data_IF_408933742000
#
_entry.id   IF_408933742000
#
_cell.length_a   1.000
_cell.length_b   1.000
_cell.length_c   1.000
_cell.angle_alpha   90.00
_cell.angle_beta   90.00
_cell.angle_gamma   90.00
#
_symmetry.space_group_name_H-M   'P 1'
#
loop_
_entity.id
_entity.type
_entity.pdbx_description
1 polymer ?
#
# COMPACT_ATOMS: atom_id res chain seq x y z
N UNK A 1 -15.45 57.59 -20.25
CA UNK A 1 -15.50 56.31 -18.73
C UNK A 1 -14.32 56.97 -17.69
N UNK A 2 -14.70 57.60 -16.39
CA UNK A 2 -14.24 58.36 -15.84
C UNK A 2 -12.68 57.41 -15.12
N UNK A 3 -11.57 58.26 -15.49
CA UNK A 3 -10.18 57.51 -14.77
C UNK A 3 -10.56 56.93 -13.63
N UNK A 4 -11.04 57.55 -12.60
CA UNK A 4 -11.71 56.85 -11.31
C UNK A 4 -11.41 55.77 -11.33
N UNK A 5 -13.05 55.31 -11.96
CA UNK A 5 -13.36 54.43 -12.32
C UNK A 5 -12.69 52.77 -12.57
N UNK A 6 -11.63 53.99 -13.65
CA UNK A 6 -11.07 52.39 -14.39
C UNK A 6 -10.19 51.88 -13.23
N UNK A 7 -9.36 53.03 -12.32
CA UNK A 7 -8.46 52.76 -11.44
C UNK A 7 -9.00 51.79 -10.31
N UNK A 8 -10.23 52.14 -10.12
CA UNK A 8 -11.05 51.25 -9.12
C UNK A 8 -11.23 49.71 -9.53
N UNK A 9 -11.60 49.85 -10.91
CA UNK A 9 -12.27 48.16 -11.75
C UNK A 9 -11.02 47.75 -11.76
N UNK A 10 -9.36 48.11 -12.09
CA UNK A 10 -8.22 47.35 -11.72
C UNK A 10 -7.55 47.41 -10.20
N UNK A 11 -8.13 47.78 -9.75
CA UNK A 11 -7.82 47.36 -7.96
C UNK A 11 -8.76 45.84 -7.81
N UNK A 12 -10.10 46.15 -7.98
CA UNK A 12 -11.03 45.06 -7.92
C UNK A 12 -10.15 44.04 -8.48
N UNK A 13 -9.98 43.62 -9.63
CA UNK A 13 -9.85 42.98 -10.48
C UNK A 13 -8.34 42.31 -9.92
N UNK A 14 -7.56 42.89 -9.44
CA UNK A 14 -6.02 42.61 -8.97
C UNK A 14 -6.23 42.02 -7.64
N UNK A 15 -6.87 42.83 -7.07
CA UNK A 15 -7.74 41.82 -5.47
C UNK A 15 -8.44 40.40 -5.87
N UNK A 16 -8.86 40.39 -6.83
CA UNK A 16 -9.76 38.58 -7.26
C UNK A 16 -8.20 38.13 -7.47
N UNK A 17 -7.59 38.49 -8.48
CA UNK A 17 -6.70 37.67 -9.34
C UNK A 17 -5.75 37.40 -7.59
N UNK A 18 -5.26 37.71 -6.97
CA UNK A 18 -4.71 37.64 -5.89
C UNK A 18 -5.40 36.56 -4.77
N UNK A 19 -6.64 36.79 -4.70
CA UNK A 19 -7.28 35.81 -3.83
C UNK A 19 -7.72 34.42 -5.08
N UNK A 20 -7.94 34.54 -5.98
CA UNK A 20 -7.87 33.28 -6.86
C UNK A 20 -6.66 32.65 -6.96
N UNK A 21 -5.39 33.49 -7.10
CA UNK A 21 -4.10 32.19 -6.57
C UNK A 21 -3.99 32.10 -5.66
N UNK A 22 -4.78 32.87 -4.24
CA UNK A 22 -3.94 32.20 -3.16
C UNK A 22 -4.88 30.95 -2.77
N UNK A 23 -5.98 30.75 -3.37
CA UNK A 23 -7.07 29.83 -3.43
C UNK A 23 -6.48 28.51 -4.17
N UNK A 24 -5.50 28.72 -5.71
CA UNK A 24 -5.42 27.74 -6.11
C UNK A 24 -3.58 27.38 -5.49
N UNK A 25 -2.81 28.03 -4.92
CA UNK A 25 -1.89 27.69 -3.88
C UNK A 25 -2.40 27.00 -3.23
N UNK A 26 -3.38 26.96 -1.66
CA UNK A 26 -4.13 25.98 -0.90
C UNK A 26 -4.27 25.01 -1.64
N UNK A 27 -4.93 24.77 -2.76
CA UNK A 27 -5.36 23.43 -3.22
C UNK A 27 -4.08 23.05 -3.43
N UNK A 28 -3.06 23.35 -4.25
CA UNK A 28 -2.46 22.93 -4.68
C UNK A 28 -1.18 21.94 -3.29
N UNK A 29 -1.05 22.83 -2.65
CA UNK A 29 -0.52 22.90 -1.31
C UNK A 29 -1.52 21.09 -0.77
N UNK A 30 -2.40 21.28 -1.06
CA UNK A 30 -3.28 20.76 -0.33
C UNK A 30 -2.94 19.02 -0.93
N UNK A 31 -2.61 19.49 -2.33
CA UNK A 31 -2.70 18.13 -3.21
C UNK A 31 -1.14 17.62 -3.10
N UNK A 32 -0.44 18.14 -2.75
CA UNK A 32 1.38 17.66 -2.29
C UNK A 32 1.38 17.18 -1.06
N UNK A 33 0.49 17.22 0.07
CA UNK A 33 0.69 16.98 1.04
C UNK A 33 -0.20 15.66 1.23
N UNK A 34 -1.08 15.50 0.59
CA UNK A 34 -2.09 14.16 0.36
C UNK A 34 -1.39 13.14 -0.57
N UNK A 35 -0.74 13.82 -1.66
CA UNK A 35 0.42 12.98 -2.14
C UNK A 35 1.38 12.00 -1.77
N UNK A 36 1.96 12.62 -1.03
CA UNK A 36 3.44 13.00 0.30
C UNK A 36 2.89 11.68 0.94
N UNK A 37 1.60 11.59 1.49
CA UNK A 37 0.57 10.97 2.49
C UNK A 37 0.35 9.44 1.83
N UNK A 38 -0.23 9.73 1.23
CA UNK A 38 -0.36 8.32 0.35
C UNK A 38 0.58 7.55 0.01
N UNK A 39 1.94 8.32 -0.90
CA UNK A 39 3.50 7.30 -0.93
C UNK A 39 4.03 7.35 0.16
N UNK A 40 3.95 7.79 1.70
CA UNK A 40 4.11 7.57 2.74
C UNK A 40 3.62 6.15 2.98
N UNK A 41 1.79 6.33 2.93
CA UNK A 41 1.18 5.10 3.73
C UNK A 41 1.84 3.54 2.35
N UNK A 42 1.94 4.07 1.22
CA UNK A 42 2.06 2.90 0.09
C UNK A 42 3.07 2.58 0.12
N UNK A 43 3.99 2.87 0.53
CA UNK A 43 5.73 2.68 0.02
C UNK A 43 5.82 1.33 1.28
N UNK A 44 6.24 0.14 0.44
CA UNK A 44 7.12 -0.88 1.50
C UNK A 44 7.88 -0.71 2.15
N UNK A 45 8.10 -1.12 3.42
CA UNK A 45 9.48 -1.09 4.41
C UNK A 45 9.33 -2.35 5.17
N UNK A 46 10.00 -3.56 5.83
CA UNK A 46 10.09 -4.57 6.45
C UNK A 46 9.76 -3.98 7.90
N UNK A 47 10.31 -2.64 8.21
CA UNK A 47 9.28 -1.90 9.59
C UNK A 47 7.81 -1.85 9.47
N UNK A 48 7.21 -1.60 8.57
CA UNK A 48 6.01 -1.13 8.41
C UNK A 48 4.90 -2.74 8.29
N UNK A 49 5.64 -3.45 7.52
CA UNK A 49 5.18 -5.10 7.49
C UNK A 49 5.20 -5.44 8.77
N UNK A 50 6.11 -5.48 9.26
CA UNK A 50 6.20 -5.94 11.07
C UNK A 50 5.35 -5.09 12.00
N UNK A 51 5.42 -3.94 12.07
CA UNK A 51 4.78 -2.81 13.22
C UNK A 51 3.15 -3.38 12.60
N UNK A 52 2.66 -2.88 11.62
CA UNK A 52 1.00 -3.04 11.42
C UNK A 52 1.26 -4.10 10.15
N UNK A 53 0.63 -5.11 10.98
CA UNK A 53 0.17 -6.58 9.68
C UNK A 53 -1.22 -6.43 9.48
N UNK A 54 -2.12 -5.39 9.94
CA UNK A 54 -3.16 -5.06 9.56
C UNK A 54 -3.54 -3.85 8.44
N UNK A 55 -2.25 -3.57 8.09
CA UNK A 55 -2.14 -2.74 6.87
C UNK A 55 -1.24 -2.99 5.77
N UNK A 56 -0.75 -4.36 5.92
CA UNK A 56 0.24 -4.51 5.04
C UNK A 56 -1.01 -4.54 3.24
N UNK A 57 -1.98 -4.77 3.14
CA UNK A 57 -2.47 -4.54 2.27
C UNK A 57 -2.70 -3.38 1.49
N UNK A 58 -1.99 -2.34 2.07
CA UNK A 58 -2.23 -0.69 1.23
C UNK A 58 -0.44 -1.10 0.74
N UNK A 59 1.07 -1.70 1.18
CA UNK A 59 1.83 -2.19 0.93
C UNK A 59 2.41 -3.65 0.34
N UNK A 60 2.05 -4.37 -0.21
CA UNK A 60 1.94 -5.46 -0.13
C UNK A 60 1.95 -5.15 -1.97
N UNK A 61 1.63 -4.62 -2.55
CA UNK A 61 1.54 -4.28 -3.86
C UNK A 61 3.08 -3.54 -4.31
N UNK A 62 3.23 -3.04 -3.89
CA UNK A 62 4.67 -1.88 -3.48
C UNK A 62 6.29 -2.96 -2.89
N UNK A 63 5.73 -4.01 -2.35
CA UNK A 63 6.63 -5.23 -1.97
C UNK A 63 6.64 -5.76 -3.27
N UNK A 64 5.97 -6.29 -3.96
CA UNK A 64 5.87 -7.18 -5.38
C UNK A 64 6.52 -6.32 -6.39
N UNK A 65 6.57 -5.17 -6.40
CA UNK A 65 7.38 -3.98 -7.53
C UNK A 65 8.75 -4.18 -7.43
N UNK A 66 8.77 -4.02 -6.23
CA UNK A 66 10.60 -3.72 -5.30
C UNK A 66 10.98 -5.04 -5.33
N UNK A 67 10.94 -6.29 -4.82
CA UNK A 67 10.83 -7.71 -4.67
C UNK A 67 10.28 -8.46 -5.42
N UNK A 68 11.15 -9.84 -6.67
CA UNK A 68 11.17 -10.78 -7.00
C UNK A 68 11.03 -12.29 -6.02
N UNK A 69 9.75 -12.13 -5.23
CA UNK A 69 9.95 -13.21 -4.52
C UNK A 69 10.02 -14.91 -5.13
N UNK A 70 9.78 -14.89 -6.57
CA UNK A 70 9.98 -16.35 -7.28
C UNK A 70 11.56 -16.35 -6.77
N UNK A 71 11.74 -17.63 -6.69
CA UNK A 71 13.27 -18.13 -6.34
C UNK A 71 13.94 -17.34 -5.79
N UNK A 72 13.32 -16.56 -4.77
CA UNK A 72 14.01 -16.52 -2.96
C UNK A 72 14.02 -18.16 -2.73
N UNK A 73 14.95 -18.03 -1.22
CA UNK A 73 14.87 -19.38 -0.36
C UNK A 73 13.86 -18.92 0.72
N UNK A 74 13.43 -19.44 1.75
CA UNK A 74 12.36 -19.49 2.45
C UNK A 74 13.18 -18.78 3.82
N UNK A 75 14.89 -18.71 4.31
CA UNK A 75 15.24 -17.62 4.86
C UNK A 75 15.29 -16.29 4.32
N UNK A 76 15.44 -16.00 2.91
CA UNK A 76 15.19 -14.84 2.65
C UNK A 76 13.56 -14.27 2.38
N UNK A 77 12.90 -14.92 2.43
CA UNK A 77 11.87 -14.19 2.60
C UNK A 77 11.51 -13.72 3.69
N UNK A 78 11.98 -14.81 5.14
CA UNK A 78 12.15 -14.90 6.54
C UNK A 78 12.81 -13.69 6.73
N UNK A 79 14.07 -13.64 5.90
CA UNK A 79 15.03 -11.83 6.61
C UNK A 79 14.20 -11.02 5.85
N UNK A 80 13.31 -10.83 4.61
CA UNK A 80 12.70 -9.66 4.35
C UNK A 80 11.48 -9.29 4.93
N UNK A 81 10.49 -10.33 5.48
CA UNK A 81 9.31 -10.10 5.95
C UNK A 81 9.09 -10.20 7.29
N UNK A 82 9.88 -11.34 7.94
CA UNK A 82 9.71 -11.55 9.42
C UNK A 82 9.08 -13.14 9.39
N UNK A 83 9.23 -13.69 10.60
CA UNK A 83 8.52 -15.10 10.25
C UNK A 83 7.31 -15.27 10.10
N UNK A 84 6.36 -16.07 10.10
CA UNK A 84 4.95 -15.90 9.79
C UNK A 84 4.44 -15.91 11.37
N UNK A 85 2.67 -15.17 11.14
CA UNK A 85 2.17 -15.57 12.70
C UNK A 85 1.98 -16.92 12.64
N UNK A 86 2.08 -17.19 14.10
CA UNK A 86 1.54 -18.51 15.02
C UNK A 86 0.57 -19.15 14.46
N UNK A 87 -0.18 -18.09 14.11
CA UNK A 87 -1.73 -18.80 14.03
C UNK A 87 -2.06 -18.87 12.00
N UNK A 88 -1.27 -18.00 11.06
CA UNK A 88 -1.10 -18.28 9.93
C UNK A 88 -0.61 -19.67 9.14
N UNK A 89 0.47 -19.88 10.24
CA UNK A 89 0.73 -21.20 9.96
C UNK A 89 -0.10 -22.41 10.14
N UNK A 90 -1.49 -22.40 10.67
CA UNK A 90 -2.72 -22.60 10.83
C UNK A 90 -3.67 -23.29 9.44
N UNK A 91 -3.33 -22.00 8.56
CA UNK A 91 -3.92 -21.93 7.42
C UNK A 91 -4.01 -22.90 6.46
N UNK A 92 -4.31 -23.44 5.66
CA UNK A 92 -4.32 -24.48 4.52
C UNK A 92 -5.17 -24.66 3.72
N UNK A 93 -6.08 -23.90 3.56
CA UNK A 93 -7.04 -23.51 2.56
C UNK A 93 -8.02 -22.06 2.52
N UNK A 94 -8.45 -21.46 1.66
CA UNK A 94 -8.70 -20.32 1.52
C UNK A 94 -9.94 -19.96 0.18
N UNK A 95 -10.54 -19.21 -0.09
CA UNK A 95 -11.80 -19.05 -0.25
C UNK A 95 -11.77 -18.94 -2.03
N UNK A 96 -10.62 -18.50 -2.55
CA UNK A 96 -10.55 -18.26 -4.03
C UNK A 96 -9.97 -19.58 -4.44
N UNK A 97 -8.63 -19.70 -4.09
CA UNK A 97 -7.61 -20.67 -4.97
C UNK A 97 -8.24 -22.18 -4.70
N UNK A 98 -9.19 -22.24 -4.05
CA UNK A 98 -9.97 -23.83 -4.04
C UNK A 98 -8.98 -24.98 -3.85
N UNK A 99 -8.09 -24.60 -3.11
CA UNK A 99 -6.25 -25.61 -3.07
C UNK A 99 -6.25 -25.74 -1.58
N UNK A 100 -5.36 -26.73 -1.82
CA UNK A 100 -5.12 -27.71 -0.34
C UNK A 100 -3.42 -26.39 -0.57
N UNK A 101 -3.11 -26.01 0.55
CA UNK A 101 -1.90 -25.53 0.97
C UNK A 101 -1.25 -26.23 2.23
N UNK A 102 0.22 -26.86 1.61
CA UNK A 102 0.76 -27.97 3.07
C UNK A 102 2.04 -27.31 3.71
N UNK A 103 1.32 -26.63 4.47
CA UNK A 103 1.89 -25.93 5.63
C UNK A 103 3.91 -26.16 5.74
N UNK A 104 4.16 -27.55 5.38
CA UNK A 104 5.79 -27.70 5.22
C UNK A 104 6.37 -26.77 4.20
N UNK A 105 5.56 -26.51 3.41
CA UNK A 105 6.11 -26.06 2.00
C UNK A 105 4.91 -24.52 2.09
N UNK A 106 4.54 -23.83 2.36
CA UNK A 106 4.22 -22.76 2.29
C UNK A 106 4.56 -21.96 3.63
N UNK A 107 4.75 -20.34 3.12
CA UNK A 107 4.56 -19.08 4.20
C UNK A 107 3.45 -18.68 4.32
N UNK A 108 2.67 -18.29 5.08
CA UNK A 108 1.30 -17.28 5.06
C UNK A 108 1.64 -16.04 6.13
N UNK A 109 0.85 -15.25 5.00
CA UNK A 109 1.28 -13.78 6.18
C UNK A 109 -0.28 -13.28 5.79
N UNK A 110 -0.78 -13.06 7.02
CA UNK A 110 -1.73 -11.77 7.23
C UNK A 110 -1.49 -10.41 6.24
N UNK A 111 -2.35 -10.00 5.48
CA UNK A 111 -2.38 -8.85 4.70
C UNK A 111 -3.51 -7.55 6.04
N UNK A 112 -4.16 -8.11 6.39
CA UNK A 112 -5.54 -7.22 6.93
C UNK A 112 -6.70 -7.84 6.27
N UNK A 113 -7.60 -6.98 6.85
CA UNK A 113 -9.37 -7.52 6.32
C UNK A 113 -9.83 -6.78 5.10
N UNK A 114 -10.25 -7.36 4.39
CA UNK A 114 -10.99 -6.54 2.97
C UNK A 114 -12.76 -6.87 3.30
N UNK A 115 -13.72 -5.89 3.56
CA UNK A 115 -14.90 -5.99 4.49
C UNK A 115 -14.80 -6.62 5.46
N UNK A 116 -15.28 -8.22 5.00
CA UNK A 116 -15.47 -9.18 5.81
C UNK A 116 -14.38 -10.33 5.99
N UNK A 117 -13.74 -10.16 4.98
CA UNK A 117 -12.49 -11.36 4.99
C UNK A 117 -11.28 -11.12 5.44
N UNK A 118 -10.55 -11.92 6.41
CA UNK A 118 -9.35 -11.75 6.64
C UNK A 118 -8.15 -11.74 5.01
N UNK A 119 -7.57 -11.18 4.34
CA UNK A 119 -6.67 -11.33 3.30
C UNK A 119 -5.35 -11.44 3.69
N UNK A 120 -4.83 -12.63 2.96
CA UNK A 120 -3.32 -13.35 3.12
C UNK A 120 -2.80 -13.16 1.79
N UNK A 121 -1.19 -13.36 2.15
CA UNK A 121 -0.29 -13.56 1.34
C UNK A 121 -0.18 -15.14 1.83
N UNK A 122 0.16 -15.81 0.47
CA UNK A 122 0.34 -17.23 0.48
C UNK A 122 1.69 -17.75 -0.46
N UNK A 123 2.65 -17.98 0.06
CA UNK A 123 3.98 -18.34 -1.05
C UNK A 123 4.22 -19.57 -0.72
N UNK A 124 4.56 -20.52 -2.06
CA UNK A 124 4.63 -21.83 -2.32
C UNK A 124 6.00 -22.11 -2.42
N UNK A 125 6.03 -22.96 -1.42
CA UNK A 125 7.79 -23.57 -1.68
C UNK A 125 8.22 -25.10 -2.25
N UNK A 126 9.08 -25.17 -3.30
CA UNK A 126 9.88 -26.11 -3.72
C UNK A 126 10.60 -26.61 -3.74
N UNK A 127 11.33 -27.26 -2.21
CA UNK A 127 12.63 -27.54 -1.90
C UNK A 127 13.27 -26.11 -1.11
N UNK A 128 12.26 -25.76 -0.65
CA UNK A 128 13.11 -24.55 0.13
C UNK A 128 12.91 -23.04 -0.59
N UNK A 129 12.64 -23.19 -1.97
CA UNK A 129 12.59 -22.11 -2.51
C UNK A 129 11.43 -21.50 -3.51
N UNK A 130 11.08 -20.42 -3.24
CA UNK A 130 9.85 -19.82 -3.88
C UNK A 130 9.24 -20.16 -5.24
N UNK A 131 8.07 -21.07 -5.26
CA UNK A 131 7.67 -21.52 -6.87
C UNK A 131 6.60 -20.26 -6.96
N UNK A 132 5.99 -20.11 -6.69
CA UNK A 132 4.39 -19.15 -6.59
C UNK A 132 4.36 -18.48 -5.36
N UNK A 133 3.41 -17.35 -5.59
CA UNK A 133 2.51 -16.50 -4.51
C UNK A 133 1.68 -16.43 -5.29
N UNK A 134 0.21 -15.82 -4.13
CA UNK A 134 -0.84 -15.67 -4.46
C UNK A 134 -1.49 -14.51 -3.25
N UNK A 135 -2.49 -14.29 -3.47
CA UNK A 135 -3.59 -13.49 -2.61
C UNK A 135 -4.63 -14.07 -2.53
N UNK A 136 -5.21 -14.73 -1.39
CA UNK A 136 -6.56 -14.94 -1.15
C UNK A 136 -7.28 -14.71 0.38
N UNK A 137 -8.76 -15.08 0.24
CA UNK A 137 -9.37 -14.20 1.54
C UNK A 137 -9.57 -15.81 2.15
N UNK A 138 -9.97 -15.66 3.68
CA UNK A 138 -11.05 -16.67 4.35
C UNK A 138 -12.50 -16.56 4.80
#
# INVERSE_FOLDING_TARGET
MDEVEVQKQVQRAKMWNTIIFSLIAVIVIAVLIGFGIYRYQHTFTAKKWLDAPNARTKIVADLFKKHELIGMTEEEIISLLGEEEHYANTKTSFKISNTYFDPENTIVYHLGVDYMDDVWLIISLTNGIVSSYCIDVT
#
